data_IF_331184971315
#
_entry.id   IF_331184971315
#
_cell.length_a   1.000
_cell.length_b   1.000
_cell.length_c   1.000
_cell.angle_alpha   90.00
_cell.angle_beta   90.00
_cell.angle_gamma   90.00
#
_symmetry.space_group_name_H-M   'P 1'
#
loop_
_entity.id
_entity.type
_entity.pdbx_description
1 polymer ?
#
# COMPACT_ATOMS: atom_id res chain seq x y z
N UNK A 1 -16.92 -2.66 -28.82
CA UNK A 1 -16.10 -3.53 -28.35
C UNK A 1 -16.67 -4.18 -26.95
N UNK A 2 -16.37 -5.40 -26.75
CA UNK A 2 -16.90 -5.70 -25.51
C UNK A 2 -15.61 -5.67 -24.83
N UNK A 3 -16.06 -4.53 -23.37
CA UNK A 3 -15.25 -4.55 -22.18
C UNK A 3 -14.75 -5.99 -21.86
N UNK A 4 -13.96 -6.17 -21.65
CA UNK A 4 -13.27 -7.23 -20.92
C UNK A 4 -12.76 -6.81 -19.87
N UNK A 5 -13.57 -7.98 -18.57
CA UNK A 5 -12.61 -7.71 -17.31
C UNK A 5 -12.34 -8.88 -16.30
N UNK A 6 -11.34 -8.07 -16.18
CA UNK A 6 -10.25 -9.30 -15.19
C UNK A 6 -10.01 -9.03 -14.16
N UNK A 7 -9.79 -10.31 -12.96
CA UNK A 7 -9.76 -10.20 -11.84
C UNK A 7 -8.01 -9.40 -11.38
N UNK A 8 -7.80 -8.81 -10.62
CA UNK A 8 -6.44 -7.97 -9.96
C UNK A 8 -5.93 -9.74 -9.38
N UNK A 9 -4.50 -9.69 -9.61
CA UNK A 9 -3.59 -10.52 -8.91
C UNK A 9 -2.30 -9.76 -8.68
N UNK A 10 -1.27 -10.09 -7.82
CA UNK A 10 0.03 -10.53 -7.81
C UNK A 10 0.90 -10.00 -8.63
N UNK A 11 1.62 -9.25 -8.57
CA UNK A 11 2.18 -9.40 -9.84
C UNK A 11 3.87 -9.51 -9.50
N UNK A 12 4.74 -11.21 -9.87
CA UNK A 12 5.70 -11.17 -10.07
C UNK A 12 6.54 -9.88 -9.93
N UNK A 13 7.93 -10.25 -8.60
CA UNK A 13 9.07 -8.90 -8.06
C UNK A 13 9.35 -8.47 -9.77
N UNK A 14 9.74 -9.53 -10.57
CA UNK A 14 10.81 -9.10 -11.56
C UNK A 14 9.79 -8.09 -12.74
N UNK A 15 8.36 -7.96 -12.21
CA UNK A 15 7.55 -6.80 -12.90
C UNK A 15 7.61 -5.97 -12.76
N UNK A 16 7.61 -5.77 -11.48
CA UNK A 16 7.32 -4.61 -10.63
C UNK A 16 7.90 -3.25 -10.90
N UNK A 17 7.28 -2.46 -11.34
CA UNK A 17 7.70 -0.97 -11.80
C UNK A 17 8.46 -0.75 -13.16
N UNK A 18 7.89 -2.22 -13.96
CA UNK A 18 8.24 -1.84 -15.52
C UNK A 18 6.97 -1.17 -16.19
N UNK A 19 6.02 -0.81 -15.96
CA UNK A 19 4.91 -0.14 -16.00
C UNK A 19 3.96 -1.36 -17.45
N UNK A 20 4.06 -2.55 -17.12
CA UNK A 20 3.42 -3.41 -17.66
C UNK A 20 2.21 -4.44 -16.81
N UNK A 21 0.88 -4.73 -17.87
CA UNK A 21 0.12 -5.31 -17.39
C UNK A 21 0.36 -6.93 -17.82
N UNK A 22 0.50 -7.78 -16.97
CA UNK A 22 0.41 -9.52 -17.63
C UNK A 22 -0.66 -10.02 -17.76
N UNK A 23 -1.06 -10.62 -18.46
CA UNK A 23 -2.54 -10.68 -18.93
C UNK A 23 -2.71 -12.41 -19.28
N UNK A 24 -4.09 -13.18 -18.92
CA UNK A 24 -4.08 -14.35 -19.54
C UNK A 24 -3.95 -14.22 -20.79
N UNK A 25 -3.31 -15.45 -21.49
CA UNK A 25 -2.82 -15.51 -22.47
C UNK A 25 -4.18 -16.11 -23.61
N UNK A 26 -5.43 -16.60 -23.19
CA UNK A 26 -6.46 -17.01 -23.86
C UNK A 26 -7.07 -15.67 -24.04
N UNK A 27 -7.35 -14.22 -23.45
CA UNK A 27 -7.33 -13.19 -23.81
C UNK A 27 -6.79 -12.53 -24.86
N UNK A 28 -5.42 -12.71 -24.90
CA UNK A 28 -4.56 -12.02 -25.92
C UNK A 28 -4.91 -12.51 -27.13
N UNK A 29 -4.72 -13.76 -27.11
CA UNK A 29 -5.13 -14.99 -28.34
C UNK A 29 -7.00 -14.18 -29.10
N UNK A 30 -7.94 -14.53 -28.18
CA UNK A 30 -9.64 -14.72 -28.40
C UNK A 30 -9.63 -13.23 -28.82
N UNK A 31 -8.78 -12.19 -28.45
CA UNK A 31 -8.77 -10.56 -29.04
C UNK A 31 -7.98 -10.63 -30.21
N UNK A 32 -6.97 -11.67 -30.44
CA UNK A 32 -5.71 -10.69 -31.34
C UNK A 32 -4.87 -9.67 -31.39
N UNK A 33 -4.82 -9.65 -29.53
CA UNK A 33 -3.87 -8.56 -28.90
C UNK A 33 -2.48 -8.94 -29.13
N UNK A 34 -1.52 -7.96 -29.26
CA UNK A 34 0.03 -7.72 -29.42
C UNK A 34 0.48 -7.46 -28.35
N UNK A 35 1.79 -8.40 -27.82
CA UNK A 35 2.54 -8.31 -26.81
C UNK A 35 2.92 -6.54 -26.87
N UNK A 36 3.19 -5.95 -26.08
CA UNK A 36 3.73 -4.14 -26.05
C UNK A 36 2.82 -3.14 -26.81
N UNK A 37 1.59 -3.66 -27.19
CA UNK A 37 0.33 -2.79 -26.92
C UNK A 37 -0.33 -1.87 -26.15
N UNK A 38 -0.58 -0.95 -25.82
CA UNK A 38 -1.09 -0.32 -24.43
C UNK A 38 -2.01 -0.22 -24.55
N UNK A 39 -2.87 -0.46 -22.84
CA UNK A 39 -4.59 -1.39 -22.24
C UNK A 39 -4.59 0.19 -21.48
N UNK A 40 -6.23 0.85 -21.48
CA UNK A 40 -6.32 1.62 -20.73
C UNK A 40 -6.82 0.25 -20.09
N UNK A 41 -6.38 0.46 -18.32
CA UNK A 41 -7.20 -0.03 -17.29
C UNK A 41 -8.03 0.99 -16.58
N UNK A 42 -9.31 0.56 -16.09
CA UNK A 42 -10.46 1.58 -16.03
C UNK A 42 -11.16 0.96 -14.34
N UNK A 43 -11.29 1.25 -13.36
CA UNK A 43 -11.75 1.11 -12.07
C UNK A 43 -12.26 2.39 -11.83
N UNK A 44 -12.11 3.06 -10.87
CA UNK A 44 -12.53 4.28 -10.07
C UNK A 44 -11.66 5.46 -10.81
N UNK A 45 -10.14 5.05 -11.41
CA UNK A 45 -9.94 6.13 -12.28
C UNK A 45 -9.31 5.23 -13.60
N UNK A 46 -8.55 6.25 -14.57
CA UNK A 46 -7.74 5.55 -15.77
C UNK A 46 -6.63 5.35 -15.92
N UNK A 47 -6.01 4.59 -15.97
CA UNK A 47 -4.41 4.52 -16.12
C UNK A 47 -3.89 3.82 -17.50
N UNK A 48 -2.40 3.48 -17.88
CA UNK A 48 -2.25 2.96 -18.95
C UNK A 48 -1.25 1.83 -18.62
N UNK A 49 -0.81 0.92 -19.20
CA UNK A 49 0.23 0.28 -19.01
C UNK A 49 0.19 -0.55 -20.25
N UNK A 50 1.77 -1.14 -20.60
CA UNK A 50 1.56 -2.25 -21.40
C UNK A 50 1.45 -3.36 -21.51
N UNK A 51 0.95 -4.14 -22.14
CA UNK A 51 0.88 -5.36 -22.03
C UNK A 51 1.71 -6.11 -22.38
N UNK A 52 1.39 -7.17 -21.47
CA UNK A 52 2.82 -8.68 -21.29
C UNK A 52 1.80 -9.59 -21.47
N UNK A 53 2.28 -10.60 -22.72
CA UNK A 53 1.53 -12.04 -21.72
C UNK A 53 1.99 -12.86 -20.37
N UNK A 54 1.20 -13.20 -19.90
CA UNK A 54 1.04 -14.38 -18.70
C UNK A 54 1.71 -15.81 -19.01
N UNK A 55 2.31 -16.47 -17.88
CA UNK A 55 2.58 -18.43 -18.44
C UNK A 55 1.52 -18.72 -18.87
N UNK A 56 2.13 -19.35 -19.92
CA UNK A 56 1.69 -20.76 -19.99
C UNK A 56 0.53 -21.15 -18.93
N UNK A 57 0.78 -21.72 -18.13
CA UNK A 57 -0.39 -22.17 -17.00
C UNK A 57 -1.51 -21.44 -16.34
N UNK A 58 -1.30 -20.08 -16.92
CA UNK A 58 -2.34 -18.98 -16.81
C UNK A 58 -3.03 -19.13 -17.77
N UNK A 59 -3.55 -19.77 -18.42
CA UNK A 59 -4.11 -20.21 -19.90
C UNK A 59 -5.86 -19.93 -19.18
N UNK A 60 -6.90 -19.23 -19.94
CA UNK A 60 -7.83 -19.32 -19.17
C UNK A 60 -8.49 -18.86 -17.72
N UNK A 61 -7.33 -18.38 -16.91
CA UNK A 61 -7.46 -18.28 -15.89
C UNK A 61 -8.17 -16.63 -15.71
N UNK A 62 -9.00 -15.85 -16.46
CA UNK A 62 -9.11 -14.54 -16.27
C UNK A 62 -8.14 -13.67 -15.44
N UNK A 63 -7.24 -13.44 -15.15
CA UNK A 63 -6.51 -12.80 -14.17
C UNK A 63 -5.80 -11.45 -14.89
N UNK A 64 -5.53 -10.77 -14.35
CA UNK A 64 -4.59 -9.30 -14.67
C UNK A 64 -3.43 -9.25 -13.40
N UNK A 65 -2.49 -8.94 -13.66
CA UNK A 65 -1.21 -8.80 -12.76
C UNK A 65 -1.10 -7.46 -12.93
N UNK A 66 -0.63 -6.59 -12.57
CA UNK A 66 -0.34 -4.98 -12.42
C UNK A 66 0.40 -4.81 -10.94
N UNK A 67 1.03 -3.64 -11.10
CA UNK A 67 2.08 -3.22 -9.90
C UNK A 67 1.37 -2.22 -9.32
N UNK A 68 1.85 -1.63 -8.13
CA UNK A 68 1.28 -1.09 -7.10
C UNK A 68 0.81 0.23 -7.56
N UNK A 69 1.83 0.70 -8.56
CA UNK A 69 1.45 1.87 -8.94
C UNK A 69 0.58 2.20 -9.98
N UNK A 70 0.18 1.24 -10.87
CA UNK A 70 -1.01 0.95 -11.60
C UNK A 70 -2.64 1.02 -10.69
N UNK A 71 -2.45 0.08 -9.77
CA UNK A 71 -3.06 -0.15 -8.94
C UNK A 71 -3.55 1.33 -8.27
N UNK A 72 -3.06 1.84 -7.59
CA UNK A 72 -2.98 2.93 -6.30
C UNK A 72 -3.62 4.19 -7.71
N UNK A 73 -3.10 4.23 -9.04
CA UNK A 73 -3.27 5.16 -9.94
C UNK A 73 -5.06 4.74 -10.60
N UNK A 74 -5.49 3.56 -10.85
CA UNK A 74 -6.94 3.32 -10.96
C UNK A 74 -7.86 3.09 -9.47
N UNK A 75 -7.01 3.61 -8.77
CA UNK A 75 -8.02 3.27 -7.28
C UNK A 75 -8.58 1.76 -6.95
N UNK A 76 -7.74 0.49 -7.69
CA UNK A 76 -8.04 -0.68 -7.10
C UNK A 76 -7.06 -1.29 -6.55
N UNK A 77 -7.33 -2.48 -5.79
CA UNK A 77 -6.59 -3.27 -5.06
C UNK A 77 -6.46 -5.02 -5.67
N UNK A 78 -5.63 -5.82 -5.12
CA UNK A 78 -5.85 -7.33 -5.36
C UNK A 78 -6.90 -7.81 -4.87
N UNK A 79 -7.67 -8.45 -6.20
CA UNK A 79 -8.94 -9.20 -5.77
C UNK A 79 -9.99 -8.46 -6.78
N UNK A 80 -9.41 -7.29 -6.86
CA UNK A 80 -11.37 -6.46 -7.47
C UNK A 80 -10.57 -7.01 -9.17
N UNK A 81 -12.29 -6.64 -9.77
CA UNK A 81 -12.58 -6.76 -11.28
C UNK A 81 -12.57 -5.47 -12.08
N UNK A 82 -11.40 -4.96 -13.22
CA UNK A 82 -11.35 -3.78 -13.83
C UNK A 82 -11.70 -4.41 -14.91
N UNK A 83 -11.70 -3.47 -15.90
CA UNK A 83 -12.00 -2.99 -17.07
C UNK A 83 -10.73 -2.92 -17.88
N UNK A 84 -10.87 -3.25 -18.62
CA UNK A 84 -9.50 -3.28 -20.11
C UNK A 84 -10.23 -2.88 -21.50
N UNK A 85 -9.21 -1.97 -22.04
CA UNK A 85 -9.43 -2.12 -23.61
C UNK A 85 -7.78 -1.65 -24.32
N UNK A 86 -7.54 -1.91 -25.39
CA UNK A 86 -6.70 -1.71 -26.22
C UNK A 86 -6.88 -0.35 -26.55
N UNK A 87 -6.12 0.82 -26.79
CA UNK A 87 -5.82 1.99 -26.76
C UNK A 87 -4.49 2.72 -27.69
N UNK A 88 -4.74 3.42 -28.90
CA UNK A 88 -3.12 3.85 -29.55
C UNK A 88 -2.92 5.18 -28.74
N UNK A 89 -1.56 5.10 -28.42
CA UNK A 89 -1.13 6.04 -27.14
C UNK A 89 0.09 6.90 -28.48
N UNK A 90 0.71 8.20 -28.39
CA UNK A 90 1.70 8.53 -28.29
C UNK A 90 3.06 8.78 -27.63
N UNK A 91 3.99 9.14 -28.69
CA UNK A 91 5.10 9.61 -27.86
C UNK A 91 4.91 11.18 -27.13
N UNK A 92 5.45 10.63 -25.90
CA UNK A 92 5.34 11.96 -24.88
C UNK A 92 6.55 12.85 -25.49
N UNK A 93 6.25 14.12 -26.00
CA UNK A 93 6.74 15.38 -26.00
C UNK A 93 7.25 15.90 -24.72
N UNK A 94 6.69 15.91 -24.07
CA UNK A 94 6.52 16.68 -22.44
C UNK A 94 5.77 15.59 -21.53
N UNK A 95 6.62 15.88 -19.95
CA UNK A 95 5.45 15.27 -18.96
C UNK A 95 6.13 16.78 -17.84
N UNK A 96 4.76 17.17 -17.74
CA UNK A 96 4.85 18.04 -16.43
C UNK A 96 4.59 17.22 -15.00
N UNK A 97 5.14 17.21 -13.85
CA UNK A 97 5.39 16.78 -12.87
C UNK A 97 5.43 17.98 -11.57
N UNK A 98 4.21 17.60 -10.53
CA UNK A 98 4.14 18.67 -9.21
C UNK A 98 4.62 17.51 -8.02
N UNK A 99 5.88 17.83 -7.52
CA UNK A 99 6.48 17.23 -6.23
C UNK A 99 5.25 17.23 -5.19
N UNK A 100 5.25 16.01 -4.13
CA UNK A 100 4.86 16.90 -3.06
C UNK A 100 5.60 17.44 -2.09
N UNK A 101 6.74 17.36 -2.24
CA UNK A 101 7.91 18.21 -1.29
C UNK A 101 8.84 19.04 -2.36
N UNK A 102 9.92 19.94 -1.46
CA UNK A 102 10.71 20.37 -2.22
C UNK A 102 11.89 19.69 -2.85
N UNK A 103 12.31 19.96 -4.01
CA UNK A 103 13.37 19.13 -4.62
C UNK A 103 14.06 19.87 -5.53
N UNK A 104 14.94 19.61 -5.87
CA UNK A 104 15.93 20.57 -7.22
C UNK A 104 15.12 19.91 -8.20
N UNK A 105 15.57 20.86 -9.47
CA UNK A 105 15.32 20.09 -10.99
C UNK A 105 16.86 19.05 -11.58
N UNK A 106 18.08 19.26 -10.95
CA UNK A 106 19.16 18.83 -10.89
C UNK A 106 19.11 17.34 -11.23
N UNK A 107 19.58 17.13 -12.71
CA UNK A 107 19.81 15.58 -12.87
C UNK A 107 18.17 14.86 -13.04
N UNK A 108 16.85 15.18 -12.83
CA UNK A 108 15.47 14.74 -12.67
C UNK A 108 15.21 14.18 -13.90
N UNK A 109 15.92 14.78 -15.26
CA UNK A 109 15.37 14.21 -16.54
C UNK A 109 15.91 13.17 -17.04
N UNK A 110 16.86 13.01 -16.39
CA UNK A 110 18.18 11.64 -16.57
C UNK A 110 17.64 10.41 -15.92
N UNK A 111 16.83 10.92 -14.55
CA UNK A 111 16.88 10.15 -13.57
C UNK A 111 15.07 9.51 -13.99
N UNK A 112 14.12 9.92 -14.71
CA UNK A 112 12.76 9.78 -15.04
C UNK A 112 13.15 8.76 -15.99
N UNK A 113 13.96 9.24 -16.94
CA UNK A 113 14.15 8.37 -18.38
C UNK A 113 14.73 7.03 -17.95
N UNK A 114 15.60 7.07 -16.93
CA UNK A 114 16.41 6.00 -16.57
C UNK A 114 15.18 4.68 -16.03
N UNK A 115 14.14 5.34 -14.92
CA UNK A 115 13.18 4.85 -14.34
C UNK A 115 12.45 4.52 -15.09
N UNK A 116 11.35 5.35 -16.37
CA UNK A 116 10.30 5.56 -16.64
C UNK A 116 10.30 5.33 -18.13
N UNK A 117 11.29 4.79 -18.80
CA UNK A 117 11.61 4.53 -20.17
C UNK A 117 10.40 3.33 -20.63
N UNK A 118 9.41 3.44 -21.26
CA UNK A 118 8.48 2.85 -22.09
C UNK A 118 7.31 2.49 -21.38
N UNK A 119 7.14 3.54 -19.77
CA UNK A 119 5.98 3.55 -19.00
C UNK A 119 5.13 4.51 -20.21
N UNK A 120 3.52 4.60 -19.69
CA UNK A 120 2.39 5.14 -20.14
C UNK A 120 1.97 5.97 -18.93
N UNK A 121 1.70 7.21 -19.29
CA UNK A 121 1.46 8.59 -18.21
C UNK A 121 0.42 8.99 -18.84
N UNK A 122 -0.71 9.00 -17.95
CA UNK A 122 -1.69 9.78 -17.90
C UNK A 122 -1.85 10.93 -16.83
N UNK A 123 -2.60 11.90 -17.23
CA UNK A 123 -2.91 13.26 -16.29
C UNK A 123 -3.64 12.74 -15.31
N UNK A 124 -2.71 13.24 -14.09
CA UNK A 124 -3.70 12.53 -12.93
C UNK A 124 -2.94 11.29 -12.21
N UNK A 125 -1.95 10.84 -12.82
CA UNK A 125 -1.00 9.44 -12.45
C UNK A 125 -0.35 9.88 -10.93
N UNK A 126 -0.14 9.11 -10.00
CA UNK A 126 0.64 9.29 -9.31
C UNK A 126 2.12 8.16 -9.70
N UNK A 127 3.17 8.64 -9.45
CA UNK A 127 4.74 8.18 -9.46
C UNK A 127 5.73 8.59 -8.57
N UNK A 128 6.00 7.52 -7.82
CA UNK A 128 7.14 7.64 -6.72
C UNK A 128 8.30 7.01 -6.96
N UNK A 129 9.47 8.02 -6.29
CA UNK A 129 10.45 7.99 -7.42
C UNK A 129 11.42 7.43 -5.78
N UNK A 130 12.64 6.40 -5.91
CA UNK A 130 13.81 6.34 -4.66
C UNK A 130 14.74 7.86 -4.88
N UNK A 131 14.85 8.20 -3.78
CA UNK A 131 15.90 9.08 -3.48
C UNK A 131 17.14 8.20 -3.20
N UNK A 132 18.79 8.68 -3.70
CA UNK A 132 19.59 7.74 -3.10
C UNK A 132 19.71 7.89 -2.02
N UNK A 133 19.70 8.41 -1.06
CA UNK A 133 19.59 8.51 0.72
C UNK A 133 18.32 7.79 1.31
N UNK A 134 17.51 6.95 0.43
CA UNK A 134 16.28 5.55 0.68
C UNK A 134 15.67 6.35 1.16
N UNK A 135 15.12 7.67 0.95
CA UNK A 135 13.82 8.25 1.12
C UNK A 135 12.80 8.11 -0.39
N UNK A 136 11.80 8.47 -0.45
CA UNK A 136 11.06 8.65 -1.62
C UNK A 136 9.84 9.86 -2.12
N UNK A 137 9.95 9.90 -2.88
CA UNK A 137 9.35 11.41 -3.53
C UNK A 137 8.55 11.36 -4.36
N UNK A 138 6.84 11.50 -3.85
CA UNK A 138 6.11 11.63 -4.93
C UNK A 138 5.78 12.60 -5.93
N UNK A 139 5.65 12.72 -7.10
CA UNK A 139 5.02 13.03 -8.03
C UNK A 139 3.35 12.74 -8.54
N UNK A 140 2.84 13.39 -9.15
CA UNK A 140 1.62 13.65 -9.86
C UNK A 140 1.85 14.22 -10.98
N UNK A 141 1.46 13.91 -12.48
CA UNK A 141 1.47 13.45 -13.42
C UNK A 141 0.54 15.19 -13.57
N UNK A 142 0.50 16.58 -13.98
CA UNK A 142 -0.43 17.61 -13.90
C UNK A 142 -0.99 18.08 -15.56
N UNK A 143 0.21 17.50 -16.19
CA UNK A 143 0.26 17.47 -17.80
C UNK A 143 0.66 16.60 -18.65
N UNK A 144 0.29 16.42 -19.78
CA UNK A 144 1.36 15.62 -20.77
C UNK A 144 0.93 16.61 -22.16
N UNK A 145 2.26 16.69 -22.81
CA UNK A 145 2.51 16.87 -24.64
C UNK A 145 2.64 15.85 -25.56
N UNK A 146 1.50 15.58 -26.35
CA UNK A 146 0.35 16.08 -26.49
C UNK A 146 -0.61 15.60 -25.12
N UNK A 147 -1.84 16.58 -25.29
CA UNK A 147 -2.57 16.55 -23.44
C UNK A 147 -3.43 14.91 -24.04
N UNK A 148 -2.95 13.68 -23.87
CA UNK A 148 -3.52 12.48 -23.61
C UNK A 148 -2.81 11.62 -23.49
N UNK A 149 -3.11 10.23 -23.23
CA UNK A 149 -1.97 9.39 -22.51
C UNK A 149 -1.13 9.00 -23.73
N UNK A 150 0.40 9.12 -22.92
CA UNK A 150 1.38 9.37 -23.29
C UNK A 150 2.77 8.23 -23.22
N UNK A 151 3.49 7.51 -24.16
CA UNK A 151 4.28 6.97 -23.75
C UNK A 151 5.43 7.47 -23.17
N UNK A 152 6.51 7.08 -22.71
CA UNK A 152 7.83 7.78 -22.35
C UNK A 152 8.70 6.87 -23.51
N UNK A 153 9.50 7.89 -24.04
CA UNK A 153 10.71 7.60 -24.88
C UNK A 153 12.04 7.92 -24.48
N UNK A 154 13.23 8.09 -24.89
CA UNK A 154 14.32 8.66 -24.86
C UNK A 154 14.23 9.82 -24.80
N UNK A 155 13.56 10.69 -25.45
CA UNK A 155 13.62 12.61 -25.72
C UNK A 155 12.25 13.09 -25.11
N UNK A 156 11.74 12.02 -24.56
CA UNK A 156 10.63 13.04 -23.56
C UNK A 156 11.29 13.88 -22.63
N UNK A 157 10.73 14.94 -22.55
CA UNK A 157 11.26 15.98 -21.98
C UNK A 157 10.56 15.96 -20.30
N UNK A 158 10.86 15.75 -19.15
CA UNK A 158 10.07 16.11 -18.14
C UNK A 158 10.51 17.36 -17.44
N UNK A 159 9.49 18.07 -16.70
CA UNK A 159 9.38 19.55 -16.77
C UNK A 159 8.80 19.09 -14.81
N UNK A 160 9.15 20.19 -13.99
CA UNK A 160 8.76 20.26 -12.70
C UNK A 160 7.52 21.40 -12.86
N UNK A 161 6.97 21.22 -12.13
CA UNK A 161 5.35 22.23 -11.94
C UNK A 161 5.72 22.91 -10.88
N UNK A 162 4.38 23.44 -10.23
CA UNK A 162 4.47 23.64 -8.83
C UNK A 162 4.05 22.55 -7.51
N UNK A 163 4.17 22.63 -6.29
CA UNK A 163 4.42 22.23 -5.28
C UNK A 163 2.88 22.02 -5.51
N UNK A 164 2.10 20.53 -5.14
CA UNK A 164 0.94 20.09 -5.51
C UNK A 164 1.05 19.21 -3.78
N UNK A 165 -0.78 19.83 -3.22
CA UNK A 165 -1.20 18.69 -2.11
C UNK A 165 -2.45 17.85 -2.26
N UNK A 166 -2.00 18.47 -3.63
CA UNK A 166 -3.81 17.07 -4.35
C UNK A 166 -3.38 15.87 -4.26
N UNK A 167 -2.54 15.21 -3.04
CA UNK A 167 -2.81 13.86 -2.61
C UNK A 167 -2.93 14.38 -1.52
N UNK A 168 -3.84 13.40 -0.48
CA UNK A 168 -4.67 13.20 0.83
C UNK A 168 -3.48 12.33 1.11
N UNK A 169 -2.53 13.29 2.44
CA UNK A 169 -1.70 12.59 2.77
C UNK A 169 -2.16 11.80 4.07
N UNK A 170 -3.62 11.40 4.26
CA UNK A 170 -3.74 10.74 5.65
C UNK A 170 -3.50 9.04 4.59
N UNK A 171 -3.79 8.95 3.56
CA UNK A 171 -3.96 7.93 3.06
C UNK A 171 -2.66 7.37 2.39
N UNK A 172 -1.61 6.29 3.06
CA UNK A 172 -0.46 6.13 2.61
C UNK A 172 0.04 5.20 1.08
N UNK A 173 0.95 5.82 0.82
CA UNK A 173 1.31 5.73 -1.06
C UNK A 173 2.19 4.50 -1.17
N UNK A 174 2.42 2.89 -0.08
CA UNK A 174 3.44 2.33 0.24
C UNK A 174 2.31 0.89 -0.30
N UNK A 175 2.79 0.46 -1.14
CA UNK A 175 1.75 -1.17 -1.67
C UNK A 175 2.48 -1.95 -1.04
N UNK A 176 2.19 -3.31 -1.29
CA UNK A 176 2.68 -4.79 -0.66
C UNK A 176 3.82 -5.11 -1.59
N UNK A 177 3.96 -4.49 -2.54
CA UNK A 177 5.44 -4.39 -3.52
C UNK A 177 6.34 -3.81 -3.20
N UNK A 178 6.03 -3.11 -2.12
CA UNK A 178 7.18 -2.59 -1.52
C UNK A 178 7.83 -3.50 0.16
N UNK A 179 7.15 -4.77 0.10
CA UNK A 179 7.54 -5.53 1.49
C UNK A 179 8.23 -6.91 0.55
N UNK A 180 9.10 -6.93 1.02
CA UNK A 180 10.23 -8.33 0.81
C UNK A 180 10.25 -9.77 2.18
N UNK A 181 9.72 -10.33 1.53
CA UNK A 181 9.95 -11.62 2.69
C UNK A 181 8.54 -11.78 3.56
N UNK A 182 7.76 -10.96 3.10
CA UNK A 182 6.38 -10.92 4.06
C UNK A 182 5.55 -11.73 3.64
N UNK A 183 5.14 -12.21 2.79
CA UNK A 183 4.13 -12.96 1.98
C UNK A 183 2.83 -13.61 2.34
N UNK A 184 3.51 -14.44 3.92
CA UNK A 184 2.59 -14.98 3.89
C UNK A 184 1.80 -14.15 5.30
N UNK A 185 2.79 -13.45 5.85
CA UNK A 185 1.94 -12.06 6.56
C UNK A 185 1.34 -11.31 5.64
N UNK A 186 1.23 -10.52 4.85
CA UNK A 186 0.51 -10.04 3.46
C UNK A 186 -0.59 -10.76 3.78
N UNK A 187 -0.71 -12.08 3.06
CA UNK A 187 -1.62 -12.83 2.75
C UNK A 187 -3.03 -12.62 3.95
N UNK A 188 -2.45 -13.26 5.53
CA UNK A 188 -3.08 -13.10 6.59
C UNK A 188 -3.70 -11.48 6.49
N UNK A 189 -2.97 -10.47 6.54
CA UNK A 189 -3.25 -9.15 6.88
C UNK A 189 -4.34 -8.71 5.71
N UNK A 190 -4.38 -9.24 4.54
CA UNK A 190 -5.23 -8.68 3.41
C UNK A 190 -6.73 -9.85 3.43
N UNK A 191 -6.69 -11.02 3.90
CA UNK A 191 -7.86 -11.27 4.78
C UNK A 191 -8.57 -10.74 6.13
N UNK A 192 -7.74 -10.36 6.77
CA UNK A 192 -7.84 -9.87 7.84
C UNK A 192 -8.48 -8.51 7.88
N UNK A 193 -8.32 -7.65 7.11
CA UNK A 193 -8.48 -6.08 6.66
C UNK A 193 -8.98 -5.53 5.72
N UNK A 194 -7.91 -6.06 4.73
CA UNK A 194 -8.32 -5.22 3.06
C UNK A 194 -10.05 -5.96 2.67
N UNK A 195 -10.12 -7.93 3.15
CA UNK A 195 -11.09 -8.23 2.27
C UNK A 195 -12.23 -7.58 3.17
N UNK A 196 -12.41 -7.06 4.17
CA UNK A 196 -13.66 -6.70 5.11
C UNK A 196 -13.96 -5.13 4.59
N UNK A 197 -12.74 -4.58 4.47
CA UNK A 197 -12.75 -2.90 4.22
C UNK A 197 -13.02 -2.98 2.64
N UNK A 198 -13.06 -3.34 1.56
CA UNK A 198 -12.91 -3.80 0.13
C UNK A 198 -14.28 -4.31 0.01
N UNK A 199 -14.71 -5.65 0.52
CA UNK A 199 -15.97 -6.76 0.22
C UNK A 199 -16.98 -6.55 1.47
N UNK A 200 -17.42 -5.62 2.12
CA UNK A 200 -18.36 -5.61 3.52
C UNK A 200 -19.22 -6.49 3.01
N UNK A 201 -19.98 -6.56 1.77
CA UNK A 201 -21.03 -7.61 1.24
C UNK A 201 -20.49 -9.30 1.46
N UNK A 202 -19.31 -9.21 1.47
CA UNK A 202 -18.97 -11.19 1.27
C UNK A 202 -19.57 -11.57 3.13
N UNK A 203 -19.19 -10.77 3.96
CA UNK A 203 -19.06 -10.84 5.34
C UNK A 203 -20.66 -10.64 5.80
N UNK A 204 -21.56 -9.47 5.21
CA UNK A 204 -22.95 -9.54 5.72
C UNK A 204 -23.61 -10.86 4.78
N UNK A 205 -23.17 -11.20 3.91
CA UNK A 205 -23.74 -12.43 3.47
C UNK A 205 -23.72 -13.91 4.06
N UNK A 206 -22.75 -13.73 4.76
CA UNK A 206 -21.63 -15.33 5.53
C UNK A 206 -22.79 -15.61 6.94
N UNK A 207 -22.55 -14.00 7.27
CA UNK A 207 -23.27 -13.59 8.80
C UNK A 207 -21.95 -13.44 9.90
N UNK A 208 -21.20 -13.48 9.67
CA UNK A 208 -19.75 -13.50 10.14
C UNK A 208 -19.83 -11.99 10.21
N UNK A 209 -19.18 -11.23 11.75
CA UNK A 209 -18.08 -10.17 11.94
C UNK A 209 -17.00 -9.88 11.51
N UNK A 210 -16.33 -9.30 11.13
CA UNK A 210 -15.25 -8.79 10.55
C UNK A 210 -14.48 -8.63 11.88
N UNK A 211 -12.93 -8.81 11.93
CA UNK A 211 -11.97 -8.58 12.68
C UNK A 211 -12.18 -7.23 13.45
N UNK A 212 -12.45 -6.56 14.94
CA UNK A 212 -11.97 -5.71 14.92
C UNK A 212 -10.46 -5.13 15.42
N UNK A 213 -10.01 -5.81 15.29
CA UNK A 213 -8.18 -5.43 15.38
C UNK A 213 -7.19 -6.77 15.42
N UNK A 214 -6.09 -6.14 14.65
CA UNK A 214 -4.92 -7.40 14.79
C UNK A 214 -3.33 -6.40 15.36
N UNK A 215 -3.20 -7.41 16.11
CA UNK A 215 -1.80 -7.31 16.72
C UNK A 215 -0.07 -7.78 15.89
N UNK A 216 0.07 -6.96 15.52
CA UNK A 216 1.53 -7.50 15.02
C UNK A 216 2.51 -7.62 16.19
N UNK A 217 3.61 -8.53 16.09
CA UNK A 217 4.24 -8.73 16.54
C UNK A 217 5.62 -9.21 16.54
N UNK A 218 6.73 -9.09 16.64
CA UNK A 218 8.27 -9.59 16.58
C UNK A 218 9.40 -8.61 16.45
N UNK A 219 10.09 -8.60 16.21
CA UNK A 219 11.75 -8.26 16.55
C UNK A 219 11.37 -6.72 15.91
N UNK A 220 12.15 -5.64 16.68
CA UNK A 220 12.32 -4.37 15.98
C UNK A 220 12.49 -4.54 14.42
N UNK A 221 12.43 -3.89 13.23
CA UNK A 221 12.96 -3.28 12.26
C UNK A 221 12.65 -4.81 10.97
N UNK A 222 11.37 -5.20 11.62
CA UNK A 222 10.90 -6.55 10.57
C UNK A 222 9.82 -5.90 9.78
N UNK A 223 9.89 -4.82 9.67
CA UNK A 223 8.73 -3.99 9.06
C UNK A 223 7.21 -4.02 9.54
N UNK A 224 6.98 -4.22 10.64
CA UNK A 224 5.51 -3.99 11.39
C UNK A 224 4.85 -2.78 10.83
N UNK A 225 5.46 -1.29 11.36
CA UNK A 225 4.80 -0.19 10.78
C UNK A 225 4.73 0.14 9.20
N UNK A 226 5.63 -0.65 8.05
CA UNK A 226 5.07 -0.76 6.73
C UNK A 226 4.46 -1.74 5.96
N UNK A 227 4.13 -2.38 7.15
CA UNK A 227 2.75 -3.21 6.86
C UNK A 227 1.45 -2.95 7.05
N UNK A 228 1.11 -2.42 7.61
CA UNK A 228 0.07 -1.60 8.16
C UNK A 228 0.22 -0.65 7.01
N UNK A 229 1.48 0.21 6.64
CA UNK A 229 1.14 1.40 5.35
C UNK A 229 0.69 1.15 4.69
N UNK A 230 1.40 -0.41 4.16
CA UNK A 230 0.72 -0.96 2.57
C UNK A 230 -0.47 -0.92 3.08
N UNK A 231 -1.22 -1.92 3.83
CA UNK A 231 -2.25 -2.42 3.62
C UNK A 231 -3.35 -0.94 3.93
N UNK A 232 -3.21 0.34 4.52
CA UNK A 232 -3.92 1.41 4.09
C UNK A 232 -4.26 1.71 2.89
N UNK A 233 -2.58 2.24 2.35
CA UNK A 233 -1.97 2.29 0.71
C UNK A 233 -2.87 1.61 -0.13
N UNK A 234 -3.30 0.06 0.07
CA UNK A 234 -4.23 -0.80 -1.01
C UNK A 234 -5.61 -0.53 -0.57
N UNK A 235 -5.99 -0.30 0.59
CA UNK A 235 -7.60 -0.02 1.06
C UNK A 235 -8.05 1.03 0.70
N UNK A 236 -7.14 1.98 0.68
CA UNK A 236 -7.26 3.62 -0.06
C UNK A 236 -8.24 3.96 1.40
N UNK A 237 -7.86 3.51 2.35
CA UNK A 237 -8.34 3.91 3.83
C UNK A 237 -7.70 5.19 4.26
N UNK A 238 -8.25 6.13 5.01
CA UNK A 238 -8.07 6.75 5.94
C UNK A 238 -6.86 6.38 7.06
N UNK A 239 -5.55 6.64 7.03
CA UNK A 239 -4.54 6.35 8.13
C UNK A 239 -4.33 7.35 9.31
N UNK A 240 -4.75 6.60 10.47
CA UNK A 240 -3.88 7.04 11.68
C UNK A 240 -3.07 6.49 12.68
N UNK A 241 -2.01 7.13 12.19
CA UNK A 241 -0.94 6.51 13.25
C UNK A 241 -0.42 7.26 14.21
N UNK A 242 -0.61 6.14 15.54
CA UNK A 242 0.20 7.15 16.96
C UNK A 242 1.26 5.84 17.60
N UNK A 243 2.30 7.35 17.74
CA UNK A 243 3.36 6.14 19.08
C UNK A 243 2.72 6.03 20.33
N UNK A 244 2.83 4.90 20.81
CA UNK A 244 2.28 4.70 21.81
C UNK A 244 3.03 6.02 23.42
N UNK A 245 4.37 6.22 23.38
CA UNK A 245 4.86 7.20 23.78
C UNK A 245 4.39 8.48 23.98
N UNK A 246 3.70 8.87 22.30
CA UNK A 246 3.14 9.79 22.11
C UNK A 246 1.79 10.59 23.29
N UNK A 247 1.27 9.36 23.23
CA UNK A 247 -0.31 9.38 24.52
C UNK A 247 0.36 9.44 25.33
N UNK A 248 1.42 9.32 25.90
CA UNK A 248 1.79 9.87 27.78
C UNK A 248 2.20 11.23 27.63
N UNK A 249 1.07 11.58 27.90
CA UNK A 249 1.17 13.41 28.29
C UNK A 249 1.82 13.40 29.46
N UNK A 250 1.76 14.80 29.71
CA UNK A 250 2.16 15.57 30.90
C UNK A 250 1.36 15.39 31.78
N UNK A 251 0.10 15.67 31.35
CA UNK A 251 -1.10 16.27 32.02
C UNK A 251 -1.98 14.86 32.72
N UNK A 252 -2.51 15.20 33.54
CA UNK A 252 -3.93 14.34 33.47
C UNK A 252 -5.34 14.38 32.83
N UNK A 253 -5.89 13.14 32.01
CA UNK A 253 -6.82 13.38 31.31
C UNK A 253 -6.56 13.35 29.61
N UNK A 254 -5.70 13.93 29.42
CA UNK A 254 -5.04 14.68 28.25
C UNK A 254 -4.73 13.17 27.21
N UNK A 255 -3.95 12.20 27.55
CA UNK A 255 -3.65 10.63 27.44
C UNK A 255 -5.21 10.48 26.96
N UNK A 256 -6.53 10.23 27.75
CA UNK A 256 -8.08 9.49 27.82
C UNK A 256 -8.46 10.24 26.43
N UNK A 257 -8.30 11.68 26.71
CA UNK A 257 -8.95 12.32 25.95
C UNK A 257 -8.76 12.27 24.33
N UNK A 258 -7.22 11.98 23.99
CA UNK A 258 -6.34 12.17 22.97
C UNK A 258 -6.74 10.87 22.07
N UNK A 259 -6.97 9.19 22.87
CA UNK A 259 -7.34 8.57 22.43
C UNK A 259 -8.62 8.71 22.00
N UNK A 260 -9.81 9.08 22.97
CA UNK A 260 -11.03 9.06 22.63
C UNK A 260 -11.34 9.98 20.99
N UNK A 261 -10.77 11.11 20.51
CA UNK A 261 -10.19 11.98 19.60
C UNK A 261 -9.56 11.52 18.44
N UNK A 262 -9.00 10.35 18.44
CA UNK A 262 -8.62 9.57 17.41
C UNK A 262 -9.23 8.66 16.96
N UNK A 263 -9.97 7.74 18.08
CA UNK A 263 -11.32 6.97 17.51
C UNK A 263 -12.37 7.32 16.57
N UNK A 264 -13.01 8.59 17.33
CA UNK A 264 -13.79 9.27 16.35
C UNK A 264 -13.92 10.12 15.15
N UNK A 265 -12.35 10.88 15.01
CA UNK A 265 -11.49 10.42 13.85
C UNK A 265 -11.43 9.78 12.94
N UNK A 266 -11.55 8.18 13.50
CA UNK A 266 -11.71 7.58 12.55
C UNK A 266 -12.79 6.60 11.63
N UNK A 267 -13.84 7.06 12.57
CA UNK A 267 -15.47 6.71 12.40
C UNK A 267 -15.74 7.44 11.50
N UNK A 268 -15.50 9.26 11.86
CA UNK A 268 -15.43 9.91 10.85
C UNK A 268 -15.02 9.86 9.59
N UNK A 269 -13.78 9.76 9.54
CA UNK A 269 -13.12 9.01 7.71
C UNK A 269 -13.12 7.58 7.62
N UNK A 270 -14.05 7.28 8.01
CA UNK A 270 -14.15 5.89 7.71
C UNK A 270 -14.66 5.56 6.31
N UNK A 271 -13.55 5.01 5.52
CA UNK A 271 -12.87 3.72 6.18
C UNK A 271 -11.49 4.23 6.58
N UNK A 272 -10.89 3.82 7.56
CA UNK A 272 -10.42 4.06 8.45
C UNK A 272 -9.28 3.12 8.73
N UNK A 273 -8.12 2.75 9.04
CA UNK A 273 -7.26 2.06 10.01
C UNK A 273 -6.40 2.88 11.25
N UNK A 274 -6.51 2.64 12.32
CA UNK A 274 -5.65 3.33 13.26
C UNK A 274 -4.65 2.42 13.94
N UNK A 275 -3.67 2.88 13.19
CA UNK A 275 -2.34 2.04 13.62
C UNK A 275 -1.64 2.72 15.06
N UNK A 276 -1.33 1.81 15.78
CA UNK A 276 -0.93 1.94 17.69
C UNK A 276 0.59 1.33 17.23
N UNK A 277 1.64 1.99 17.26
CA UNK A 277 2.95 1.45 17.34
C UNK A 277 3.12 1.29 19.02
N UNK A 278 3.90 0.42 19.55
CA UNK A 278 4.80 0.21 20.62
C UNK A 278 3.32 0.01 21.82
N UNK A 279 2.20 -0.47 21.38
CA UNK A 279 1.43 -0.57 22.03
C UNK A 279 1.41 -0.94 23.85
N UNK A 280 2.83 -1.88 23.50
CA UNK A 280 3.55 -2.10 25.50
C UNK A 280 3.78 -1.26 26.12
N UNK A 281 3.82 0.22 25.35
CA UNK A 281 4.03 1.52 26.51
C UNK A 281 3.21 1.45 26.92
N UNK A 282 1.80 1.71 26.35
CA UNK A 282 0.27 2.59 26.89
C UNK A 282 -0.57 1.28 27.15
N UNK A 283 -0.35 -0.13 27.24
CA UNK A 283 -0.82 -1.05 27.97
C UNK A 283 -0.39 -2.47 28.46
N UNK A 284 0.84 -1.99 29.41
CA UNK A 284 1.39 -2.91 30.34
C UNK A 284 0.46 -4.30 31.03
N UNK A 285 0.91 -5.35 31.52
CA UNK A 285 0.13 -6.17 32.45
C UNK A 285 -0.16 -4.93 33.46
N UNK A 286 -1.70 -5.30 33.77
CA UNK A 286 -2.05 -4.32 35.29
C UNK A 286 -1.03 -4.81 36.23
N UNK A 287 -0.52 -5.73 36.38
CA UNK A 287 0.12 -5.99 37.95
C UNK A 287 1.90 -5.64 37.62
N UNK A 288 2.35 -5.53 36.31
CA UNK A 288 3.47 -4.77 36.40
C UNK A 288 3.40 -3.45 36.64
N UNK A 289 2.63 -2.90 36.40
CA UNK A 289 2.30 -1.75 36.66
C UNK A 289 1.78 -0.75 38.09
N UNK A 290 2.49 0.05 38.33
CA UNK A 290 2.20 0.89 40.13
C UNK A 290 1.32 2.15 39.56
N UNK A 291 1.55 2.93 37.99
CA UNK A 291 0.68 3.78 37.63
C UNK A 291 -0.46 3.69 37.69
N UNK A 292 -2.10 4.53 38.49
CA UNK A 292 -3.10 4.75 38.00
C UNK A 292 -3.20 4.87 36.23
N UNK A 293 -2.61 5.75 36.07
CA UNK A 293 -2.53 6.74 34.83
C UNK A 293 -2.62 5.36 33.57
N UNK A 294 -1.68 4.48 33.71
CA UNK A 294 -1.95 3.65 32.49
C UNK A 294 -2.58 2.33 32.53
N UNK A 295 -3.41 2.34 33.97
CA UNK A 295 -4.51 1.52 33.92
C UNK A 295 -5.63 1.95 33.42
N UNK A 296 -5.41 3.26 33.28
CA UNK A 296 -6.99 3.79 33.09
C UNK A 296 -6.72 3.84 31.10
N UNK A 297 -5.71 4.41 30.94
CA UNK A 297 -5.59 4.06 29.83
C UNK A 297 -6.07 2.67 28.77
N UNK A 298 -5.44 1.88 29.39
CA UNK A 298 -5.80 0.55 28.98
C UNK A 298 -7.75 0.23 29.12
N UNK A 299 -8.15 0.63 30.22
CA UNK A 299 -9.72 1.03 30.43
C UNK A 299 -10.21 1.56 29.52
N UNK A 300 -9.87 3.05 29.12
CA UNK A 300 -10.56 3.56 28.11
C UNK A 300 -10.33 2.61 26.68
N UNK A 301 -9.09 2.38 26.10
CA UNK A 301 -9.07 1.27 25.05
C UNK A 301 -10.01 0.45 24.94
N UNK A 302 -9.97 -0.85 25.67
CA UNK A 302 -11.02 -1.74 26.03
C UNK A 302 -12.14 -0.88 25.84
N UNK A 303 -12.45 -0.02 26.73
CA UNK A 303 -13.95 0.17 26.29
C UNK A 303 -14.10 0.74 24.73
N UNK A 304 -13.35 1.89 24.22
CA UNK A 304 -13.60 2.15 22.77
C UNK A 304 -13.20 1.09 21.52
N UNK A 305 -12.62 -0.16 22.15
CA UNK A 305 -12.49 -1.65 21.38
C UNK A 305 -13.79 -2.13 21.11
N UNK A 306 -14.16 -2.18 22.57
CA UNK A 306 -15.58 -2.45 22.58
C UNK A 306 -17.02 -1.79 22.27
N UNK A 307 -16.95 -0.92 22.35
CA UNK A 307 -17.64 0.26 21.83
C UNK A 307 -17.77 0.69 20.45
N UNK A 308 -17.00 0.51 19.77
CA UNK A 308 -16.37 0.21 17.84
C UNK A 308 -17.88 -0.52 17.21
N UNK A 309 -19.14 -0.01 16.71
CA UNK A 309 -20.10 -0.26 15.99
C UNK A 309 -19.55 -0.59 14.49
N UNK A 310 -18.59 -0.06 13.88
CA UNK A 310 -18.32 0.02 13.04
C UNK A 310 -18.13 -1.17 12.24
N UNK A 311 -19.29 -1.67 10.83
CA UNK A 311 -19.19 -2.84 10.10
C UNK A 311 -17.81 -3.30 9.50
N UNK A 312 -16.77 -3.40 10.30
CA UNK A 312 -15.69 -3.56 9.76
C UNK A 312 -14.74 -2.12 8.86
N UNK A 313 -15.80 -0.77 8.94
CA UNK A 313 -14.91 0.34 8.07
C UNK A 313 -14.10 0.71 9.08
N UNK A 314 -13.62 0.17 9.97
CA UNK A 314 -12.65 0.30 11.24
C UNK A 314 -11.79 0.12 12.05
N UNK A 315 -10.89 -0.48 11.79
CA UNK A 315 -9.80 -2.08 11.75
C UNK A 315 -8.92 -1.03 12.67
N UNK A 316 -8.46 -1.39 13.92
CA UNK A 316 -7.15 -1.46 15.19
C UNK A 316 -5.84 -2.24 14.90
N UNK A 317 -5.08 -1.87 14.02
CA UNK A 317 -3.28 -2.53 13.67
C UNK A 317 -3.02 -2.20 15.20
N UNK A 318 -2.82 -2.63 15.70
CA UNK A 318 -1.29 -2.58 16.65
C UNK A 318 -0.26 -3.46 16.60
N UNK A 319 1.54 -2.74 16.99
CA UNK A 319 2.43 -2.79 16.78
C UNK A 319 3.10 -3.33 18.09
N UNK A 320 4.11 -4.01 18.31
CA UNK A 320 4.32 -4.28 19.63
C UNK A 320 6.10 -5.86 18.86
N UNK A 321 7.21 -5.44 19.91
CA UNK A 321 8.24 -5.99 20.12
C UNK A 321 8.30 -6.64 21.17
N UNK A 322 7.27 -6.82 22.34
CA UNK A 322 6.66 -7.36 23.76
C UNK A 322 5.62 -7.99 23.70
N UNK A 323 4.94 -8.76 23.17
CA UNK A 323 3.74 -9.31 23.23
C UNK A 323 3.52 -9.84 24.62
N UNK A 324 4.54 -10.47 25.40
CA UNK A 324 3.97 -10.79 26.41
C UNK A 324 3.79 -9.66 27.22
N UNK A 325 4.23 -8.39 27.31
CA UNK A 325 4.40 -7.40 28.09
C UNK A 325 2.42 -7.03 28.11
N UNK A 326 1.59 -7.09 27.29
CA UNK A 326 0.32 -6.50 26.80
C UNK A 326 -0.63 -7.11 27.87
N UNK A 327 -1.29 -6.32 28.35
CA UNK A 327 -2.89 -6.50 29.12
C UNK A 327 -3.53 -7.50 28.16
N UNK A 328 -3.71 -8.94 28.48
CA UNK A 328 -4.34 -10.09 28.12
C UNK A 328 -5.51 -9.64 27.88
N UNK A 329 -6.51 -8.87 28.55
CA UNK A 329 -7.64 -8.21 28.18
C UNK A 329 -7.99 -7.89 26.83
N UNK A 330 -6.73 -7.05 26.51
CA UNK A 330 -6.38 -6.33 24.60
C UNK A 330 -6.57 -7.46 23.88
N UNK A 331 -5.96 -9.24 24.20
CA UNK A 331 -5.60 -10.09 23.07
C UNK A 331 -6.90 -10.79 22.97
N UNK A 332 -8.00 -10.50 24.00
CA UNK A 332 -10.03 -11.26 23.71
C UNK A 332 -10.36 -10.99 22.46
N UNK A 333 -11.06 -12.36 22.11
CA UNK A 333 -12.20 -12.11 20.89
C UNK A 333 -12.65 -10.52 20.93
N UNK A 334 -13.09 -9.76 19.95
CA UNK A 334 -13.40 -8.44 19.35
C UNK A 334 -12.68 -7.87 19.87
N UNK A 335 -11.25 -7.84 19.97
CA UNK A 335 -10.50 -6.54 20.19
C UNK A 335 -9.40 -7.14 19.57
N UNK A 336 -7.79 -7.38 19.97
CA UNK A 336 -6.87 -7.88 19.13
C UNK A 336 -6.90 -9.57 18.99
N UNK A 337 -8.26 -9.68 18.37
CA UNK A 337 -8.36 -11.27 18.06
C UNK A 337 -7.70 -12.47 17.25
N UNK A 338 -6.75 -11.41 16.46
CA UNK A 338 -5.70 -11.86 15.25
C UNK A 338 -4.57 -11.48 15.59
N UNK A 339 -4.08 -12.42 15.90
CA UNK A 339 -1.87 -11.91 15.71
C UNK A 339 -1.47 -12.26 14.47
N UNK A 340 -0.49 -11.53 14.28
CA UNK A 340 0.27 -11.86 12.93
C UNK A 340 1.67 -11.91 13.80
N UNK A 341 2.78 -12.95 13.75
CA UNK A 341 4.08 -13.14 13.93
C UNK A 341 4.49 -12.40 12.74
N UNK A 342 5.47 -11.26 12.86
CA UNK A 342 6.51 -10.69 11.53
C UNK A 342 8.09 -10.76 12.07
N UNK A 343 8.67 -11.67 11.77
CA UNK A 343 9.74 -12.83 12.32
C UNK A 343 10.73 -11.74 11.37
N UNK A 344 11.87 -12.83 11.51
CA UNK A 344 13.12 -12.41 10.64
C UNK A 344 13.00 -12.55 9.75
N UNK A 345 13.21 -12.59 8.55
CA UNK A 345 14.01 -12.91 7.28
C UNK A 345 14.42 -13.86 6.74
N UNK A 346 13.87 -14.57 5.59
CA UNK A 346 15.01 -16.05 5.05
C UNK A 346 15.70 -15.06 4.03
N UNK A 347 16.47 -16.44 3.25
CA UNK A 347 17.57 -15.83 2.54
C UNK A 347 16.36 -15.23 0.92
N UNK A 348 15.39 -16.10 0.70
CA UNK A 348 14.72 -15.17 0.02
C UNK A 348 14.16 -13.76 0.29
N UNK A 349 13.55 -14.06 1.70
CA UNK A 349 13.09 -12.65 2.08
C UNK A 349 14.20 -10.99 1.88
N UNK A 350 15.52 -11.88 2.13
CA UNK A 350 16.80 -10.70 2.18
C UNK A 350 16.87 -10.69 0.78
N UNK A 351 16.76 -11.38 -0.23
CA UNK A 351 16.85 -11.13 -1.69
C UNK A 351 15.78 -9.81 -1.93
N UNK A 352 14.56 -10.38 -1.17
CA UNK A 352 13.38 -9.73 -1.84
C UNK A 352 13.70 -8.17 -1.21
N UNK A 353 13.80 -7.42 -0.03
CA UNK A 353 14.46 -6.00 0.65
C UNK A 353 15.67 -5.82 -0.50
N UNK A 354 16.39 -6.90 -0.64
CA UNK A 354 17.51 -5.24 -1.47
C UNK A 354 16.83 -5.36 -2.61
N UNK A 355 16.38 -6.35 -3.12
CA UNK A 355 15.86 -6.05 -4.57
C UNK A 355 14.97 -4.88 -4.64
N UNK A 356 13.81 -4.54 -3.76
CA UNK A 356 13.06 -3.55 -3.40
C UNK A 356 14.10 -2.24 -3.24
N UNK A 357 15.23 -1.80 -2.19
CA UNK A 357 15.61 -1.41 -1.81
C UNK A 357 16.68 -0.60 -2.59
N UNK A 358 17.27 -1.67 -3.72
CA UNK A 358 18.26 -1.44 -5.10
C UNK A 358 17.20 -1.14 -5.85
N UNK A 359 15.79 -0.90 -6.22
CA UNK A 359 15.24 -0.89 -7.47
C UNK A 359 15.39 0.76 -7.76
N UNK A 360 15.52 0.91 -9.01
CA UNK A 360 15.96 1.99 -9.62
C UNK A 360 17.07 3.12 -8.87
N UNK A 361 18.00 2.16 -8.36
CA UNK A 361 19.04 2.63 -8.14
C UNK A 361 20.30 2.35 -9.35
N UNK A 362 21.26 2.97 -9.59
CA UNK A 362 22.35 2.38 -10.20
C UNK A 362 23.62 1.53 -9.82
N UNK A 363 23.37 0.22 -9.96
CA UNK A 363 24.22 -0.78 -9.26
C UNK A 363 25.58 -1.07 -10.67
N UNK A 364 26.22 -1.72 -10.52
CA UNK A 364 27.20 -2.29 -11.28
C UNK A 364 27.03 -3.38 -11.34
N UNK A 365 27.24 -4.19 -12.35
CA UNK A 365 26.66 -5.03 -13.31
C UNK A 365 27.31 -6.32 -12.26
N UNK A 366 28.57 -6.25 -11.88
CA UNK A 366 29.08 -7.06 -10.51
C UNK A 366 28.74 -7.38 -9.54
N UNK A 367 27.71 -6.52 -8.93
CA UNK A 367 26.90 -6.78 -7.92
C UNK A 367 26.10 -8.02 -7.62
N UNK A 368 26.19 -8.99 -7.05
CA UNK A 368 25.15 -10.16 -7.21
C UNK A 368 24.54 -10.02 -5.85
N UNK A 369 22.97 -9.72 -5.58
CA UNK A 369 22.36 -9.32 -4.65
C UNK A 369 21.95 -10.88 -4.09
N UNK A 370 21.99 -11.89 -4.68
CA UNK A 370 21.78 -13.05 -3.84
C UNK A 370 23.22 -13.92 -2.54
N UNK A 371 24.09 -13.40 -3.09
CA UNK A 371 25.71 -13.51 -2.40
C UNK A 371 25.60 -12.64 -0.88
N UNK A 372 24.75 -11.17 -1.06
CA UNK A 372 24.81 -10.40 -0.09
C UNK A 372 23.27 -11.04 0.80
#
# INVERSE_FOLDING_TARGET
MNEIILKIEETPQQHIGRGRAIIDPKIIEDQKWNTGQILELSYNKKTHVKLWPGAPEEYGSGIIKIDGMARQNIGAGIGDKISLKIVEVVNAEQIVLSPTEKITAEGLQDYMIHNYLNHVFTTGDSISLNTQMGGKIQFIVTSTKPSKPVLVIENTVFKLGTMTKAIDSSVPRITYDELGGLKNEVQKIREMVELPMRHPELFEKIGVEAPKGVLLYGPPGTGKTLLAKAVAGETNAHFISISGPEIMGKHYGESEERIREIFTQAEENAPSIIFIDEIDSIAPKRDEVSGELEKRIVSQLLTLMDGMKSRGKVVVIAATNRPDSIDSALRRPGRFDREIEIGIPDDEGRFDILSIHTRGMPIDEKVDLKQI
#
